data_IF_294128325643
#
_entry.id   IF_294128325643
#
_cell.length_a   1.000
_cell.length_b   1.000
_cell.length_c   1.000
_cell.angle_alpha   90.00
_cell.angle_beta   90.00
_cell.angle_gamma   90.00
#
_symmetry.space_group_name_H-M   'P 1'
#
loop_
_entity.id
_entity.type
_entity.pdbx_description
1 polymer ?
#
# COMPACT_ATOMS: atom_id res chain seq x y z
N UNK A 1 -0.03 26.19 34.63
CA UNK A 1 0.54 26.89 35.87
C UNK A 1 0.96 27.61 34.45
N UNK A 2 0.47 28.91 33.99
CA UNK A 2 1.06 30.13 33.41
C UNK A 2 2.25 30.86 33.41
N UNK A 3 3.61 30.56 33.15
CA UNK A 3 4.34 31.36 33.60
C UNK A 3 4.45 33.15 33.39
N UNK A 4 3.69 33.43 34.37
CA UNK A 4 3.75 34.96 34.62
C UNK A 4 4.09 36.03 34.79
N UNK A 5 5.56 35.41 35.30
CA UNK A 5 6.65 36.32 35.36
C UNK A 5 8.01 37.13 34.27
N UNK A 6 7.32 36.26 32.86
CA UNK A 6 7.98 35.97 32.15
C UNK A 6 8.57 37.88 31.39
N UNK A 7 7.38 38.54 31.53
CA UNK A 7 6.48 39.71 31.08
C UNK A 7 6.48 40.76 31.89
N UNK A 8 7.17 42.06 32.06
CA UNK A 8 6.70 43.18 32.72
C UNK A 8 5.90 44.16 32.50
N UNK A 9 5.32 43.71 31.46
CA UNK A 9 4.33 45.05 31.04
C UNK A 9 3.53 44.28 29.84
N UNK A 10 2.12 44.73 29.53
CA UNK A 10 1.35 44.60 29.01
C UNK A 10 1.75 44.44 27.52
N UNK A 11 2.41 46.22 27.10
CA UNK A 11 3.25 46.14 25.97
C UNK A 11 4.31 45.57 25.82
N UNK A 12 4.73 44.69 26.67
CA UNK A 12 5.83 43.65 25.91
C UNK A 12 5.12 41.98 25.46
N UNK A 13 3.89 42.27 26.34
CA UNK A 13 2.99 41.20 25.42
C UNK A 13 2.38 41.50 24.41
N UNK A 14 1.82 42.74 24.24
CA UNK A 14 1.88 42.77 22.77
C UNK A 14 3.00 42.72 21.83
N UNK A 15 3.98 43.25 22.08
CA UNK A 15 5.36 43.14 20.81
C UNK A 15 5.45 41.49 20.89
N UNK A 16 5.28 41.09 21.65
CA UNK A 16 6.01 40.05 21.59
C UNK A 16 4.97 38.65 20.82
N UNK A 17 3.32 39.09 20.86
CA UNK A 17 2.15 38.70 20.33
C UNK A 17 2.52 38.91 18.54
N UNK A 18 2.66 40.29 18.16
CA UNK A 18 2.90 40.90 17.10
C UNK A 18 4.35 40.15 15.95
N UNK A 19 5.28 39.97 16.90
CA UNK A 19 6.82 38.63 16.36
C UNK A 19 6.19 37.33 16.06
N UNK A 20 5.36 36.35 17.06
CA UNK A 20 4.73 35.35 16.72
C UNK A 20 3.82 35.41 15.74
N UNK A 21 2.67 36.72 15.26
CA UNK A 21 1.68 36.74 14.20
C UNK A 21 2.78 36.64 13.27
N UNK A 22 3.78 37.66 12.98
CA UNK A 22 4.25 38.07 11.94
C UNK A 22 5.03 36.33 11.44
N UNK A 23 5.91 35.81 12.48
CA UNK A 23 6.63 34.10 12.05
C UNK A 23 5.17 33.40 11.37
N UNK A 24 3.97 33.42 12.10
CA UNK A 24 2.92 32.23 12.25
C UNK A 24 2.65 32.73 10.61
N UNK A 25 2.27 33.98 10.15
CA UNK A 25 2.20 34.52 8.36
C UNK A 25 3.35 34.01 7.52
N UNK A 26 5.02 34.07 8.39
CA UNK A 26 5.61 33.10 7.40
C UNK A 26 5.66 32.26 7.44
N UNK A 27 5.31 31.20 8.18
CA UNK A 27 5.48 29.80 7.79
C UNK A 27 4.47 29.42 7.29
N UNK A 28 3.40 29.90 7.68
CA UNK A 28 1.83 29.96 6.71
C UNK A 28 2.10 30.04 5.02
N UNK A 29 2.84 30.78 4.49
CA UNK A 29 3.11 31.18 3.43
C UNK A 29 3.76 30.06 2.97
N UNK A 30 4.96 29.75 3.62
CA UNK A 30 6.74 28.75 3.13
C UNK A 30 5.48 27.35 3.29
N UNK A 31 4.42 27.10 4.06
CA UNK A 31 3.89 25.91 4.10
C UNK A 31 2.86 26.13 2.42
N UNK A 32 2.56 26.93 2.26
CA UNK A 32 1.54 27.07 0.99
C UNK A 32 2.72 26.66 -0.56
N UNK A 33 3.73 27.62 -0.02
CA UNK A 33 4.80 27.43 -0.98
C UNK A 33 5.00 26.02 -1.38
N UNK A 34 5.07 25.17 -0.48
CA UNK A 34 5.67 23.46 -0.49
C UNK A 34 4.39 22.61 -0.60
N UNK A 35 3.07 22.96 -0.18
CA UNK A 35 1.79 22.15 -0.46
C UNK A 35 1.72 22.52 -1.85
N UNK A 36 1.77 23.89 -2.71
CA UNK A 36 1.18 23.83 -3.37
C UNK A 36 2.14 22.94 -4.78
N UNK A 37 1.56 21.89 -4.96
CA UNK A 37 1.70 20.90 -6.08
C UNK A 37 2.74 21.55 -7.33
N UNK A 38 4.21 21.51 -7.00
CA UNK A 38 4.55 21.67 -8.49
C UNK A 38 3.51 21.33 -9.76
N UNK A 39 3.43 22.39 -10.68
CA UNK A 39 2.54 21.93 -11.74
C UNK A 39 2.92 20.95 -12.29
N UNK A 40 4.04 20.42 -12.26
CA UNK A 40 4.67 19.33 -12.44
C UNK A 40 4.57 17.66 -11.55
N UNK A 41 4.22 18.08 -10.14
CA UNK A 41 4.27 16.61 -9.63
C UNK A 41 3.00 16.07 -9.85
N UNK A 42 2.82 15.54 -10.49
CA UNK A 42 2.21 14.30 -11.08
C UNK A 42 3.51 12.97 -11.89
N UNK A 43 4.49 13.83 -10.86
CA UNK A 43 5.98 13.03 -10.83
C UNK A 43 6.00 11.33 -9.93
N UNK A 44 4.62 11.08 -10.27
CA UNK A 44 4.60 9.56 -10.63
C UNK A 44 5.27 8.89 -12.12
N UNK A 45 6.31 8.83 -11.89
CA UNK A 45 6.93 8.51 -13.54
C UNK A 45 5.68 7.67 -14.00
N UNK A 46 5.31 8.18 -15.29
CA UNK A 46 4.40 7.33 -16.34
C UNK A 46 4.73 6.08 -16.29
N UNK A 47 4.87 5.02 -15.75
CA UNK A 47 5.57 3.90 -15.78
C UNK A 47 4.39 3.32 -16.87
N UNK A 48 5.20 2.74 -17.61
CA UNK A 48 3.97 1.61 -18.37
C UNK A 48 3.59 0.26 -17.50
N UNK A 49 2.75 -0.30 -17.87
CA UNK A 49 2.53 -1.66 -17.52
C UNK A 49 3.40 -2.67 -16.99
N UNK A 50 4.26 -2.55 -18.18
CA UNK A 50 5.72 -3.55 -18.14
C UNK A 50 6.83 -2.97 -17.21
N UNK A 51 6.48 -1.95 -17.21
CA UNK A 51 7.65 -1.25 -15.75
C UNK A 51 7.15 -1.19 -14.51
N UNK A 52 5.41 -1.21 -14.19
CA UNK A 52 4.98 -1.39 -13.08
C UNK A 52 5.37 -3.29 -12.42
N UNK A 53 5.28 -3.78 -13.46
CA UNK A 53 5.40 -5.25 -13.37
C UNK A 53 6.71 -5.55 -12.64
N UNK A 54 7.94 -4.92 -13.54
CA UNK A 54 9.11 -5.14 -13.05
C UNK A 54 9.50 -4.87 -11.77
N UNK A 55 9.46 -3.43 -11.84
CA UNK A 55 9.36 -2.75 -10.21
C UNK A 55 8.45 -4.01 -9.29
N UNK A 56 7.34 -4.32 -9.21
CA UNK A 56 7.03 -5.37 -8.36
C UNK A 56 7.40 -6.72 -8.51
N UNK A 57 8.48 -7.13 -9.80
CA UNK A 57 8.76 -8.36 -9.53
C UNK A 57 10.23 -8.17 -8.53
N UNK A 58 10.89 -6.70 -8.74
CA UNK A 58 12.34 -6.44 -8.48
C UNK A 58 11.93 -6.19 -6.63
N UNK A 59 11.26 -5.52 -6.09
CA UNK A 59 10.58 -5.29 -4.85
C UNK A 59 10.27 -6.48 -4.18
N UNK A 60 9.07 -7.52 -4.60
CA UNK A 60 8.53 -8.85 -3.83
C UNK A 60 9.36 -9.51 -4.69
N UNK A 61 10.07 -10.07 -3.96
CA UNK A 61 11.73 -11.03 -4.38
C UNK A 61 10.69 -12.41 -3.63
N UNK A 62 9.82 -13.51 -4.07
CA UNK A 62 9.28 -14.72 -3.78
C UNK A 62 9.97 -15.16 -4.21
N UNK A 63 8.84 -16.74 -4.14
CA UNK A 63 8.89 -18.12 -5.31
C UNK A 63 7.64 -17.33 -6.11
N UNK A 64 8.62 -17.86 -7.71
CA UNK A 64 8.13 -17.88 -8.75
C UNK A 64 7.01 -18.78 -9.21
N UNK A 65 6.83 -19.93 -8.82
CA UNK A 65 6.37 -21.15 -8.69
C UNK A 65 4.99 -21.55 -8.13
N UNK A 66 4.93 -20.21 -7.24
CA UNK A 66 3.76 -20.82 -6.35
C UNK A 66 2.77 -19.11 -5.61
N UNK A 67 1.98 -18.74 -5.93
CA UNK A 67 1.71 -17.47 -4.96
C UNK A 67 0.60 -17.51 -4.49
N UNK A 68 -0.30 -17.36 -3.56
CA UNK A 68 -1.24 -17.45 -2.38
C UNK A 68 -2.53 -16.21 -3.21
N UNK A 69 -3.80 -16.68 -3.74
CA UNK A 69 -4.96 -15.47 -2.83
C UNK A 69 -5.50 -15.56 -2.02
N UNK A 70 -5.64 -14.13 -1.46
CA UNK A 70 -6.53 -13.63 -0.73
C UNK A 70 -7.88 -13.94 -1.04
N UNK A 71 -8.86 -14.82 0.20
CA UNK A 71 -10.32 -14.65 -0.33
C UNK A 71 -10.65 -13.88 1.02
N UNK A 72 -12.03 -13.26 0.91
CA UNK A 72 -12.86 -13.26 1.90
C UNK A 72 -14.59 -13.31 1.52
N UNK A 73 -15.14 -14.21 2.65
CA UNK A 73 -16.47 -14.62 2.71
C UNK A 73 -17.29 -13.45 3.21
N UNK A 74 -18.49 -13.41 2.62
CA UNK A 74 -20.00 -12.60 3.19
C UNK A 74 -19.95 -12.28 4.86
N UNK A 75 -19.41 -13.26 6.00
CA UNK A 75 -19.53 -13.08 6.96
C UNK A 75 -18.02 -12.55 7.52
N UNK A 76 -17.31 -11.42 6.77
CA UNK A 76 -16.21 -10.89 6.90
C UNK A 76 -14.99 -11.68 7.63
N UNK A 77 -14.85 -12.83 7.19
CA UNK A 77 -13.48 -13.90 7.31
C UNK A 77 -12.77 -13.63 6.22
N UNK A 78 -11.70 -13.43 6.38
CA UNK A 78 -10.80 -13.27 5.36
C UNK A 78 -9.16 -14.27 5.65
N UNK A 79 -8.47 -14.76 4.06
CA UNK A 79 -7.37 -15.40 4.56
C UNK A 79 -6.86 -15.70 3.25
N UNK A 80 -5.44 -17.08 3.35
CA UNK A 80 -4.90 -16.72 1.77
C UNK A 80 -5.23 -18.63 1.49
N UNK A 81 -5.19 -18.24 0.18
CA UNK A 81 -4.89 -19.52 -0.17
C UNK A 81 -4.29 -19.93 -1.39
N UNK A 82 -3.03 -21.26 -1.50
CA UNK A 82 -2.55 -21.14 -2.37
C UNK A 82 -3.22 -21.35 -3.63
N UNK A 83 -2.30 -20.57 -5.07
CA UNK A 83 -2.99 -21.34 -6.38
C UNK A 83 -2.36 -22.25 -6.59
N UNK A 84 -3.55 -22.80 -7.34
CA UNK A 84 -3.23 -24.35 -7.82
C UNK A 84 -4.05 -24.27 -9.60
N UNK A 85 -3.74 -25.04 -10.58
CA UNK A 85 -4.31 -24.91 -11.37
C UNK A 85 -5.27 -26.36 -11.90
N UNK A 86 -5.28 -26.95 -10.49
CA UNK A 86 -6.29 -28.25 -10.41
C UNK A 86 -7.57 -27.47 -9.35
N UNK A 87 -7.28 -26.38 -9.00
CA UNK A 87 -8.64 -25.86 -7.75
C UNK A 87 -9.72 -26.20 -8.89
N UNK A 88 -10.50 -26.60 -7.78
CA UNK A 88 -12.29 -26.73 -8.40
C UNK A 88 -12.87 -27.90 -9.07
N UNK A 89 -11.16 -28.63 -9.80
CA UNK A 89 -11.35 -29.63 -10.58
C UNK A 89 -12.12 -30.64 -10.05
N UNK A 90 -13.60 -31.24 -10.73
CA UNK A 90 -14.04 -32.61 -9.91
C UNK A 90 -12.73 -33.51 -9.98
N UNK A 91 -13.40 -34.45 -9.03
CA UNK A 91 -12.51 -35.39 -9.02
C UNK A 91 -11.12 -35.43 -8.94
N UNK A 92 -10.26 -34.31 -9.14
CA UNK A 92 -8.56 -34.05 -9.28
C UNK A 92 -8.59 -33.36 -7.29
N UNK A 93 -9.05 -31.91 -7.33
CA UNK A 93 -9.30 -31.62 -6.19
C UNK A 93 -10.49 -31.82 -5.41
N UNK A 94 -9.88 -32.23 -4.33
CA UNK A 94 -11.38 -32.31 -3.12
C UNK A 94 -11.34 -30.88 -2.39
N UNK A 95 -10.99 -29.55 -2.84
CA UNK A 95 -11.68 -28.21 -2.08
C UNK A 95 -13.43 -29.44 -1.66
N UNK A 96 -13.74 -28.43 -0.59
CA UNK A 96 -13.27 -27.50 0.61
C UNK A 96 -12.50 -28.87 1.55
N UNK A 97 -12.71 -29.68 1.66
CA UNK A 97 -12.12 -30.88 2.26
C UNK A 97 -10.83 -30.73 2.55
N UNK A 98 -10.38 -30.72 1.55
CA UNK A 98 -8.16 -30.68 1.91
C UNK A 98 -7.74 -29.53 0.96
N UNK A 99 -6.70 -29.21 1.66
CA UNK A 99 -6.26 -27.39 0.95
C UNK A 99 -5.87 -27.83 -0.06
N UNK A 100 -5.24 -27.31 -0.84
CA UNK A 100 -4.66 -27.14 -2.33
C UNK A 100 -2.69 -27.16 -1.59
N UNK A 101 -2.72 -26.97 -0.53
CA UNK A 101 -1.46 -27.23 -0.08
C UNK A 101 -1.18 -28.52 -0.06
N UNK A 102 -2.03 -29.53 0.71
CA UNK A 102 -2.00 -30.71 1.19
C UNK A 102 -2.05 -31.88 0.34
N UNK A 103 -2.84 -30.78 -0.98
CA UNK A 103 -3.66 -32.08 -1.99
C UNK A 103 -2.49 -32.66 -2.93
N UNK A 104 -2.59 -33.95 -2.90
CA UNK A 104 -1.73 -35.16 -3.71
C UNK A 104 -1.78 -34.80 -5.09
N UNK A 105 -2.81 -34.36 -6.02
CA UNK A 105 -3.14 -33.65 -7.24
C UNK A 105 -2.75 -32.39 -7.35
N UNK A 106 -2.13 -31.34 -6.28
CA UNK A 106 -1.83 -30.16 -6.62
C UNK A 106 -0.92 -29.58 -7.59
N UNK A 107 -1.19 -28.53 -8.41
CA UNK A 107 -0.65 -28.35 -9.41
C UNK A 107 -0.50 -26.98 -9.19
N UNK A 108 0.17 -26.54 -8.75
CA UNK A 108 1.00 -24.86 -8.50
C UNK A 108 1.04 -23.69 -9.46
N UNK A 109 -0.08 -22.73 -9.36
CA UNK A 109 0.10 -21.98 -10.29
C UNK A 109 1.37 -20.79 -10.49
N UNK A 110 2.44 -20.94 -11.50
CA UNK A 110 3.14 -19.83 -11.26
C UNK A 110 2.54 -18.43 -11.38
N UNK A 111 3.58 -17.72 -10.85
CA UNK A 111 3.96 -16.14 -10.38
C UNK A 111 4.06 -15.54 -12.04
N UNK A 112 3.31 -15.59 -13.19
CA UNK A 112 3.53 -14.77 -14.09
C UNK A 112 3.69 -13.45 -14.44
N UNK A 113 3.52 -12.44 -15.16
CA UNK A 113 3.34 -11.24 -15.43
C UNK A 113 1.73 -10.42 -15.82
N UNK A 114 0.80 -11.70 -16.27
CA UNK A 114 -0.66 -11.31 -16.05
C UNK A 114 -1.46 -11.80 -14.75
N UNK A 115 -0.84 -12.44 -14.21
CA UNK A 115 -1.03 -12.05 -12.35
C UNK A 115 -0.89 -11.02 -11.81
N UNK A 116 0.56 -10.88 -11.93
CA UNK A 116 0.83 -9.92 -11.23
C UNK A 116 0.44 -8.37 -11.77
N UNK A 117 -0.27 -7.88 -13.49
CA UNK A 117 -0.64 -7.39 -14.10
C UNK A 117 -1.94 -7.28 -13.54
N UNK A 118 -2.78 -7.78 -12.91
CA UNK A 118 -4.28 -8.30 -12.55
C UNK A 118 -4.09 -7.79 -10.68
N UNK A 119 -3.37 -7.99 -10.15
CA UNK A 119 -2.96 -7.90 -8.69
C UNK A 119 -2.72 -6.26 -8.78
N UNK A 120 -1.69 -5.26 -9.95
CA UNK A 120 -1.81 -4.14 -10.09
C UNK A 120 -3.17 -3.19 -10.64
N UNK A 121 -3.59 -4.15 -11.40
CA UNK A 121 -5.10 -3.41 -11.75
C UNK A 121 -6.46 -3.71 -10.33
N UNK A 122 -6.00 -4.19 -9.08
CA UNK A 122 -6.71 -4.71 -8.59
C UNK A 122 -7.88 -6.03 -8.65
N UNK A 123 -7.60 -6.50 -9.63
CA UNK A 123 -8.80 -7.42 -9.94
C UNK A 123 -8.36 -8.61 -8.71
N UNK A 124 -7.59 -8.92 -8.46
CA UNK A 124 -7.32 -9.94 -7.67
C UNK A 124 -6.02 -9.58 -6.68
N UNK A 125 -6.16 -10.15 -5.51
CA UNK A 125 -4.80 -9.46 -4.33
C UNK A 125 -4.09 -11.03 -4.33
N UNK A 126 -3.17 -10.70 -4.65
CA UNK A 126 -1.97 -11.97 -4.77
C UNK A 126 -0.85 -11.60 -3.53
N UNK A 127 -0.36 -12.51 -3.18
CA UNK A 127 1.17 -12.63 -2.09
C UNK A 127 2.07 -13.34 -2.87
N UNK A 128 3.28 -13.17 -3.38
CA UNK A 128 4.36 -14.06 -3.29
C UNK A 128 4.26 -14.81 -1.99
N UNK A 129 4.38 -16.32 -2.43
CA UNK A 129 5.33 -16.69 -1.23
C UNK A 129 6.65 -17.06 -0.80
N UNK A 130 6.93 -17.11 0.42
CA UNK A 130 8.46 -16.96 1.02
C UNK A 130 8.65 -18.74 0.63
#
# INVERSE_FOLDING_TARGET
MLKTDRFQSTAEIDARLAELEQEKKQLLALREQRQHPSPNSSDSPLYSPEQKIAIFRGLFKGRTDIFANRWQNKQGRSGYSVACNNEWLQGICHKPRVKCQDCNHRQFTELNNQIIYRHLAGQHLLFPCR
#
